data_IF_550562168936
#
_entry.id   IF_550562168936
#
_cell.length_a   1.000
_cell.length_b   1.000
_cell.length_c   1.000
_cell.angle_alpha   90.00
_cell.angle_beta   90.00
_cell.angle_gamma   90.00
#
_symmetry.space_group_name_H-M   'P 1'
#
loop_
_entity.id
_entity.type
_entity.pdbx_description
1 polymer ?
#
# COMPACT_ATOMS: atom_id res chain seq x y z
N UNK A 1 9.89 -1.49 34.06
CA UNK A 1 8.80 -0.89 32.82
C UNK A 1 7.32 -1.75 33.61
N UNK A 2 6.38 -1.36 32.88
CA UNK A 2 4.79 -1.50 33.39
C UNK A 2 3.86 -1.18 32.24
N UNK A 3 2.79 -1.80 31.72
CA UNK A 3 1.86 -1.72 30.95
C UNK A 3 0.58 -1.17 31.64
N UNK A 4 -0.37 -0.37 31.73
CA UNK A 4 -1.22 0.07 32.38
C UNK A 4 -2.38 -0.06 31.29
N UNK A 5 -3.53 -0.39 31.62
CA UNK A 5 -4.16 -0.40 30.07
C UNK A 5 -5.11 0.69 30.73
N UNK A 6 -5.83 1.09 29.61
CA UNK A 6 -7.13 2.65 29.84
C UNK A 6 -8.37 1.98 28.98
N UNK A 7 -9.03 1.25 29.85
CA UNK A 7 -10.80 1.26 29.70
C UNK A 7 -11.26 2.53 29.45
N UNK A 8 -12.28 2.56 27.85
CA UNK A 8 -12.94 3.55 27.74
C UNK A 8 -14.42 3.35 27.31
N UNK A 9 -15.30 3.71 27.23
CA UNK A 9 -16.53 3.26 26.97
C UNK A 9 -16.10 3.19 25.22
N UNK A 10 -17.40 3.16 24.28
CA UNK A 10 -16.85 2.80 22.61
C UNK A 10 -17.01 4.35 22.11
N UNK A 11 -15.61 4.38 21.56
CA UNK A 11 -15.41 5.43 20.55
C UNK A 11 -16.01 5.97 19.06
N UNK A 12 -16.97 7.03 19.20
CA UNK A 12 -17.78 7.13 18.25
C UNK A 12 -17.08 8.18 17.63
N UNK A 13 -17.85 8.27 15.75
CA UNK A 13 -17.53 9.39 15.16
C UNK A 13 -17.45 10.23 15.35
N UNK A 14 -16.30 11.55 15.52
CA UNK A 14 -16.57 12.84 15.96
C UNK A 14 -15.86 13.08 17.57
N UNK A 15 -16.12 11.85 18.74
CA UNK A 15 -15.63 11.60 19.77
C UNK A 15 -14.42 12.94 19.55
N UNK A 16 -14.07 13.30 20.66
CA UNK A 16 -12.26 13.96 21.25
C UNK A 16 -11.96 12.93 22.12
N UNK A 17 -10.80 12.73 21.19
CA UNK A 17 -10.33 10.89 21.84
C UNK A 17 -9.64 11.49 23.09
N UNK A 18 -8.96 12.36 23.12
CA UNK A 18 -7.74 12.89 23.97
C UNK A 18 -8.71 13.06 25.41
N UNK A 19 -10.01 13.86 25.67
CA UNK A 19 -10.70 13.42 26.84
C UNK A 19 -11.56 12.64 27.17
N UNK A 20 -11.55 11.32 26.26
CA UNK A 20 -12.50 10.38 26.12
C UNK A 20 -10.94 9.50 27.26
N UNK A 21 -9.62 9.95 26.87
CA UNK A 21 -8.73 8.80 27.65
C UNK A 21 -8.67 10.13 28.68
N UNK A 22 -8.46 10.89 28.74
CA UNK A 22 -8.43 12.09 30.06
C UNK A 22 -9.33 11.76 30.96
N UNK A 23 -10.22 11.52 30.60
CA UNK A 23 -11.92 10.69 31.31
C UNK A 23 -11.70 9.55 32.24
N UNK A 24 -11.15 8.48 31.21
CA UNK A 24 -11.04 6.75 31.11
C UNK A 24 -10.07 6.93 32.19
N UNK A 25 -8.80 7.88 32.33
CA UNK A 25 -7.50 7.35 33.22
C UNK A 25 -8.10 7.88 34.71
N UNK A 26 -9.08 9.27 34.54
CA UNK A 26 -9.51 9.46 35.73
C UNK A 26 -10.09 8.53 36.31
N UNK A 27 -11.10 8.09 36.12
CA UNK A 27 -11.98 7.42 36.39
C UNK A 27 -11.51 6.07 37.01
N UNK A 28 -9.89 5.82 36.40
CA UNK A 28 -9.06 4.29 36.83
C UNK A 28 -7.92 4.68 37.86
N UNK A 29 -7.88 6.20 38.11
CA UNK A 29 -6.86 6.43 39.15
C UNK A 29 -5.66 6.20 38.61
N UNK A 30 -5.96 6.74 37.29
CA UNK A 30 -4.48 6.76 36.32
C UNK A 30 -4.11 7.91 36.36
N UNK A 31 -2.95 8.59 36.04
CA UNK A 31 -2.17 9.65 36.03
C UNK A 31 -1.16 9.53 35.12
N UNK A 32 -0.80 10.51 33.90
CA UNK A 32 0.30 10.40 33.23
C UNK A 32 1.90 11.56 33.88
N UNK A 33 2.82 10.25 33.98
CA UNK A 33 4.28 10.82 34.87
C UNK A 33 5.26 11.25 33.94
N UNK A 34 6.41 12.02 34.17
CA UNK A 34 7.09 12.36 33.07
C UNK A 34 7.81 11.27 33.06
N UNK A 35 8.13 10.63 31.42
CA UNK A 35 8.90 9.26 31.10
C UNK A 35 8.06 8.40 30.64
N UNK A 36 6.31 8.84 30.76
CA UNK A 36 5.49 8.18 30.30
C UNK A 36 5.37 7.83 28.52
N UNK A 37 4.39 6.67 28.10
CA UNK A 37 4.55 6.70 26.51
C UNK A 37 3.15 6.12 26.79
N UNK A 38 2.43 6.84 26.15
CA UNK A 38 1.06 6.72 25.61
C UNK A 38 1.13 5.67 24.44
N UNK A 39 0.30 4.72 24.39
CA UNK A 39 0.29 3.98 23.10
C UNK A 39 -1.41 4.38 22.71
N UNK A 40 -1.66 4.07 21.80
CA UNK A 40 -3.20 4.68 21.17
C UNK A 40 -3.21 3.50 20.32
N UNK A 41 -4.65 3.00 20.18
CA UNK A 41 -5.27 1.90 18.93
C UNK A 41 -5.14 2.80 17.51
N UNK A 42 -4.80 2.63 16.53
CA UNK A 42 -5.12 3.46 15.22
C UNK A 42 -6.94 3.43 14.86
N UNK A 43 -7.37 2.19 15.48
CA UNK A 43 -8.53 2.00 15.06
C UNK A 43 -9.50 2.97 15.55
N UNK A 44 -9.30 3.20 16.86
CA UNK A 44 -9.58 4.23 17.72
C UNK A 44 -9.75 5.37 17.57
N UNK A 45 -8.29 6.16 17.11
CA UNK A 45 -7.99 7.14 16.59
C UNK A 45 -8.86 7.57 15.09
N UNK A 46 -8.53 6.17 13.93
CA UNK A 46 -9.28 6.61 12.66
C UNK A 46 -11.08 6.93 13.50
N UNK A 47 -11.34 6.02 14.21
CA UNK A 47 -12.86 6.28 14.37
C UNK A 47 -13.47 7.59 15.10
N UNK A 48 -12.53 8.19 15.69
CA UNK A 48 -12.25 9.27 16.37
C UNK A 48 -13.03 10.54 15.42
N UNK A 49 -11.57 10.48 14.52
CA UNK A 49 -11.76 11.24 13.39
C UNK A 49 -11.91 11.33 12.02
N UNK A 50 -13.35 10.31 12.21
CA UNK A 50 -14.43 9.87 11.25
C UNK A 50 -14.38 9.01 9.87
N UNK A 51 -13.38 8.45 10.29
CA UNK A 51 -13.13 7.73 9.20
C UNK A 51 -13.35 6.24 8.83
N UNK A 52 -15.23 6.12 9.67
CA UNK A 52 -16.04 5.14 9.48
C UNK A 52 -16.57 5.17 7.76
N UNK A 53 -16.52 4.11 7.29
CA UNK A 53 -17.35 4.30 5.81
C UNK A 53 -18.21 2.96 5.82
N UNK A 54 -19.47 3.23 5.37
CA UNK A 54 -20.55 2.35 5.33
C UNK A 54 -20.29 1.68 3.86
N UNK A 55 -20.11 0.38 3.87
CA UNK A 55 -20.05 -0.52 2.08
C UNK A 55 -20.64 0.22 1.20
N UNK A 56 -22.41 0.12 1.93
CA UNK A 56 -23.31 0.47 1.26
C UNK A 56 -23.90 1.65 0.40
N UNK A 57 -22.57 2.67 0.56
CA UNK A 57 -22.42 3.88 0.06
C UNK A 57 -21.19 3.69 -0.96
N UNK A 58 -20.50 2.64 -0.49
CA UNK A 58 -19.69 2.69 -1.93
C UNK A 58 -19.82 1.79 -3.28
N UNK A 59 -19.45 2.73 -4.35
CA UNK A 59 -19.55 1.70 -5.72
C UNK A 59 -18.06 1.23 -6.23
N UNK A 60 -18.32 0.02 -6.73
CA UNK A 60 -17.48 -0.71 -6.95
C UNK A 60 -17.00 -0.47 -8.29
N UNK A 61 -15.46 0.07 -8.72
CA UNK A 61 -15.51 -0.33 -10.19
C UNK A 61 -15.19 -1.20 -10.89
N UNK A 62 -15.22 -1.00 -12.35
CA UNK A 62 -14.77 -3.03 -12.80
C UNK A 62 -13.66 -3.10 -12.59
N UNK A 63 -12.62 -2.63 -12.13
CA UNK A 63 -10.98 -2.76 -11.66
C UNK A 63 -11.29 -3.67 -10.30
N UNK A 64 -12.43 -2.41 -9.40
CA UNK A 64 -12.45 -3.34 -7.77
C UNK A 64 -13.36 -4.66 -8.23
N UNK A 65 -14.46 -4.90 -8.73
CA UNK A 65 -15.09 -5.83 -8.65
C UNK A 65 -14.54 -7.12 -9.55
N UNK A 66 -13.26 -7.10 -10.69
CA UNK A 66 -12.23 -7.79 -10.78
C UNK A 66 -11.56 -8.76 -9.53
N UNK A 67 -10.78 -7.50 -9.06
CA UNK A 67 -9.81 -8.03 -8.05
C UNK A 67 -9.96 -8.36 -6.79
N UNK A 68 -11.47 -7.83 -6.49
CA UNK A 68 -12.25 -8.88 -5.77
C UNK A 68 -12.82 -9.87 -5.62
N UNK A 69 -13.19 -10.67 -6.82
CA UNK A 69 -13.24 -12.19 -7.02
C UNK A 69 -12.03 -12.64 -6.82
N UNK A 70 -10.95 -12.12 -7.47
CA UNK A 70 -9.77 -12.64 -7.68
C UNK A 70 -8.82 -12.84 -5.96
N UNK A 71 -9.72 -12.32 -4.76
CA UNK A 71 -9.42 -12.10 -3.93
C UNK A 71 -10.13 -12.60 -2.75
N UNK A 72 -11.28 -12.95 -3.47
CA UNK A 72 -12.19 -13.79 -2.38
C UNK A 72 -12.54 -12.55 -1.71
N UNK A 73 -13.08 -11.28 -2.27
CA UNK A 73 -13.44 -10.36 -0.94
C UNK A 73 -14.28 -9.27 -1.70
N UNK A 74 -15.30 -8.35 -0.56
CA UNK A 74 -16.56 -8.08 -0.78
C UNK A 74 -15.86 -7.04 -1.95
N UNK A 75 -16.60 -6.44 -3.07
CA UNK A 75 -16.09 -5.65 -4.10
C UNK A 75 -16.36 -3.85 -3.72
N UNK A 76 -17.15 -3.57 -2.74
CA UNK A 76 -16.89 -2.47 -2.00
C UNK A 76 -15.69 -1.96 -0.87
N UNK A 77 -14.91 -3.06 -0.39
CA UNK A 77 -14.17 -3.66 0.23
C UNK A 77 -12.99 -3.43 -0.63
N UNK A 78 -13.08 -4.13 -1.17
CA UNK A 78 -11.65 -4.20 -2.42
C UNK A 78 -11.76 -2.76 -3.39
N UNK A 79 -12.54 -2.14 -3.78
CA UNK A 79 -12.65 -0.31 -4.23
C UNK A 79 -12.43 -0.03 -3.05
N UNK A 80 -12.22 0.11 -1.15
CA UNK A 80 -11.52 1.22 -0.56
C UNK A 80 -10.09 0.74 -0.62
N UNK A 81 -9.68 -0.83 -0.48
CA UNK A 81 -8.35 -0.68 -0.89
C UNK A 81 -7.72 -0.07 -1.98
N UNK A 82 -8.12 -0.48 -2.88
CA UNK A 82 -7.41 0.39 -3.82
C UNK A 82 -7.60 1.83 -4.31
N UNK A 83 -8.26 2.41 -3.37
CA UNK A 83 -7.92 3.89 -3.17
C UNK A 83 -7.11 4.56 -2.00
N UNK A 84 -7.21 3.32 -0.86
CA UNK A 84 -6.44 3.81 0.41
C UNK A 84 -5.07 2.98 -0.25
N UNK A 85 -4.36 2.79 -0.89
CA UNK A 85 -2.94 1.79 -1.35
C UNK A 85 -2.38 2.62 -2.53
N UNK A 86 -0.99 2.91 -2.16
CA UNK A 86 -0.31 3.07 -3.68
C UNK A 86 0.01 2.29 -4.49
N UNK A 87 -0.16 0.90 -4.13
CA UNK A 87 -0.08 -0.05 -5.20
C UNK A 87 -0.42 -1.18 -4.01
N UNK A 88 -0.95 -2.22 -5.07
CA UNK A 88 -1.37 -3.76 -4.78
C UNK A 88 0.04 -4.37 -5.12
N UNK A 89 0.84 -5.19 -4.13
CA UNK A 89 1.34 -6.00 -4.07
C UNK A 89 1.42 -7.52 -4.29
N UNK A 90 0.07 -8.08 -3.93
CA UNK A 90 -0.15 -9.32 -4.05
C UNK A 90 -1.28 -9.54 -3.18
N UNK A 91 -1.54 -10.61 -2.73
CA UNK A 91 -2.28 -11.24 -1.59
C UNK A 91 -2.72 -12.95 -2.16
N UNK A 92 -3.96 -13.33 -1.14
CA UNK A 92 -4.16 -14.41 -1.00
C UNK A 92 -5.59 -14.12 -0.55
N UNK A 93 -6.75 -15.53 -1.01
CA UNK A 93 -8.11 -15.26 -0.72
C UNK A 93 -8.50 -15.02 1.15
N UNK A 94 -9.23 -13.44 0.79
CA UNK A 94 -9.41 -12.67 1.80
C UNK A 94 -8.23 -11.48 2.24
N UNK A 95 -7.37 -11.78 1.82
CA UNK A 95 -6.07 -10.65 2.35
C UNK A 95 -5.22 -9.92 0.95
N UNK A 96 -5.48 -8.88 0.93
CA UNK A 96 -4.69 -8.16 -0.16
C UNK A 96 -3.42 -7.19 0.60
N UNK A 97 -2.13 -7.70 -0.16
CA UNK A 97 -0.91 -7.28 0.81
C UNK A 97 -0.70 -6.29 -0.40
N UNK A 98 -0.75 -4.84 0.41
CA UNK A 98 -0.58 -3.50 -0.55
C UNK A 98 0.69 -2.54 0.13
N UNK A 99 1.11 -1.67 -0.40
CA UNK A 99 1.90 -0.47 0.06
C UNK A 99 0.92 0.45 0.42
N UNK A 100 1.14 1.45 1.23
CA UNK A 100 0.76 2.95 1.97
C UNK A 100 1.74 3.94 2.82
N UNK A 101 2.35 4.96 1.92
CA UNK A 101 3.07 5.38 2.32
C UNK A 101 4.83 4.73 2.49
N UNK A 102 4.49 3.69 1.90
CA UNK A 102 6.17 3.30 2.22
C UNK A 102 6.28 1.65 3.26
N UNK A 103 5.26 1.58 3.42
CA UNK A 103 4.70 0.38 4.68
C UNK A 103 3.69 -0.34 4.26
N UNK A 104 4.13 -2.10 4.27
CA UNK A 104 3.21 -3.07 3.98
C UNK A 104 1.92 -3.27 5.19
N UNK A 105 0.75 -2.95 4.60
CA UNK A 105 -0.60 -3.44 4.88
C UNK A 105 -1.59 -4.37 4.21
N UNK A 106 -1.50 -5.52 4.87
CA UNK A 106 -2.90 -6.11 4.23
C UNK A 106 -3.95 -5.51 4.59
N UNK A 107 -4.81 -5.46 3.44
CA UNK A 107 -6.25 -4.61 3.15
C UNK A 107 -6.03 -2.95 3.37
N UNK A 108 -5.33 -2.44 3.02
CA UNK A 108 -4.58 -1.15 2.60
C UNK A 108 -4.71 -0.54 4.83
N UNK A 109 -4.40 -1.33 5.35
CA UNK A 109 -4.53 -0.88 7.00
C UNK A 109 -6.32 -0.41 7.34
N UNK A 110 -7.35 -1.40 6.40
CA UNK A 110 -8.64 -1.15 6.46
C UNK A 110 -8.76 -2.60 7.63
N UNK A 111 -9.97 -1.68 8.49
CA UNK A 111 -10.25 -2.78 9.50
C UNK A 111 -11.91 -3.13 9.59
N UNK A 112 -12.34 -4.30 9.59
CA UNK A 112 -13.35 -4.84 9.77
C UNK A 112 -14.01 -4.97 11.28
N UNK A 113 -12.88 -5.59 12.41
CA UNK A 113 -12.51 -5.99 13.40
C UNK A 113 -13.84 -5.84 14.46
N UNK A 114 -13.72 -4.55 14.64
CA UNK A 114 -13.85 -3.41 15.70
C UNK A 114 -15.29 -2.46 15.10
N UNK A 115 -15.70 -2.45 13.76
CA UNK A 115 -16.57 -1.50 13.03
C UNK A 115 -17.81 -2.33 13.39
N UNK A 116 -18.53 -1.04 13.21
CA UNK A 116 -20.25 -1.18 13.10
C UNK A 116 -20.99 -2.25 11.84
N UNK A 117 -21.65 -3.24 12.23
CA UNK A 117 -21.99 -4.60 11.06
C UNK A 117 -22.18 -3.42 9.87
N UNK A 118 -21.52 -4.01 8.50
CA UNK A 118 -21.68 -3.18 7.01
C UNK A 118 -20.96 -2.13 7.21
N UNK A 119 -19.65 -2.37 7.89
CA UNK A 119 -18.87 -0.67 7.91
C UNK A 119 -17.90 -0.77 7.69
N UNK A 120 -16.50 -0.18 7.32
CA UNK A 120 -15.28 -0.64 7.88
C UNK A 120 -14.83 0.87 8.22
N UNK A 121 -13.12 0.49 9.08
CA UNK A 121 -12.91 2.10 9.30
C UNK A 121 -11.23 1.81 8.68
N UNK A 122 -11.72 3.08 7.91
CA UNK A 122 -10.04 3.29 7.40
C UNK A 122 -9.10 3.99 7.92
N UNK A 123 -8.10 4.50 7.53
CA UNK A 123 -6.90 4.37 8.06
C UNK A 123 -6.91 6.22 9.19
N UNK A 124 -6.70 6.74 9.89
CA UNK A 124 -6.46 8.02 10.21
C UNK A 124 -5.52 8.69 9.16
N UNK A 125 -6.05 9.87 9.17
CA UNK A 125 -5.89 10.67 8.06
C UNK A 125 -4.35 11.11 8.61
N UNK A 126 -3.96 11.80 9.36
CA UNK A 126 -2.91 12.29 10.27
C UNK A 126 -2.36 11.74 11.11
N UNK A 127 -2.11 10.61 11.48
CA UNK A 127 -1.94 10.00 12.92
C UNK A 127 -0.69 10.33 13.32
N UNK A 128 0.54 11.14 13.06
CA UNK A 128 1.59 12.19 13.30
C UNK A 128 1.64 13.08 14.25
N UNK A 129 0.39 13.92 13.36
CA UNK A 129 -0.33 15.27 14.02
C UNK A 129 -1.70 14.71 15.34
N UNK A 130 -1.95 13.89 14.96
CA UNK A 130 -2.81 13.53 15.80
C UNK A 130 -1.92 13.28 17.61
N UNK A 131 -0.94 12.06 17.37
CA UNK A 131 -0.11 11.64 18.30
C UNK A 131 0.41 13.16 18.86
N UNK A 132 0.87 14.06 18.08
CA UNK A 132 1.39 15.17 18.47
C UNK A 132 0.14 16.37 19.36
N UNK A 133 -1.03 16.25 18.81
CA UNK A 133 -1.59 17.16 19.98
C UNK A 133 -2.44 16.40 20.89
N UNK A 134 -2.58 14.64 20.90
CA UNK A 134 -2.16 14.02 22.18
C UNK A 134 -1.18 14.22 23.09
N UNK A 135 -0.20 14.52 22.26
CA UNK A 135 0.53 14.42 23.73
C UNK A 135 0.36 15.93 24.47
N UNK A 136 0.71 17.06 23.59
CA UNK A 136 0.34 17.98 23.85
C UNK A 136 -0.98 18.18 25.14
N UNK A 137 -1.86 17.82 24.80
CA UNK A 137 -3.44 18.19 25.34
C UNK A 137 -2.93 17.56 26.82
N UNK A 138 -2.78 15.58 26.49
CA UNK A 138 -2.56 14.68 28.04
C UNK A 138 -1.28 15.14 28.48
N UNK A 139 -0.31 15.13 28.01
CA UNK A 139 0.76 15.99 28.51
C UNK A 139 0.89 16.98 29.62
N UNK A 140 0.19 18.02 29.17
CA UNK A 140 0.16 19.11 30.41
C UNK A 140 1.62 19.87 30.81
N UNK A 141 2.78 19.79 29.81
CA UNK A 141 3.62 20.17 30.25
C UNK A 141 4.69 19.23 30.49
N UNK A 142 4.47 17.71 30.97
CA UNK A 142 4.96 16.78 31.16
C UNK A 142 5.80 16.28 30.03
N UNK A 143 6.77 15.96 30.31
CA UNK A 143 8.24 15.05 29.28
C UNK A 143 6.93 13.64 28.72
N UNK A 144 6.11 13.85 27.86
CA UNK A 144 5.74 12.02 27.89
C UNK A 144 5.72 12.01 26.37
N UNK A 145 5.71 10.77 25.89
CA UNK A 145 5.57 10.38 24.18
C UNK A 145 4.21 9.85 24.15
N UNK A 146 3.70 10.21 22.81
CA UNK A 146 2.35 9.04 22.26
C UNK A 146 2.69 8.60 21.19
N UNK A 147 2.36 7.33 21.01
CA UNK A 147 2.53 6.21 19.82
C UNK A 147 1.21 5.74 19.63
N UNK A 148 1.21 6.18 18.04
CA UNK A 148 -0.19 5.54 17.45
C UNK A 148 0.14 4.16 16.99
N UNK A 149 -0.51 3.38 17.21
CA UNK A 149 0.19 1.92 17.53
C UNK A 149 -1.34 0.82 16.32
N UNK A 150 -1.05 -0.18 15.68
CA UNK A 150 -1.64 -0.75 15.44
C UNK A 150 -1.35 -2.47 15.04
N UNK A 151 -1.73 -3.19 14.61
CA UNK A 151 -1.83 -4.94 14.92
C UNK A 151 -1.35 -5.24 13.63
N UNK A 152 -0.29 -6.16 13.46
CA UNK A 152 0.17 -6.09 11.69
C UNK A 152 0.93 -8.02 12.06
N UNK A 153 0.66 -8.78 11.33
CA UNK A 153 1.11 -9.26 10.88
C UNK A 153 2.44 -9.96 10.31
N UNK A 154 3.52 -10.93 10.93
CA UNK A 154 4.73 -11.18 10.43
C UNK A 154 5.22 -11.87 9.59
N UNK A 155 6.18 -11.89 8.46
CA UNK A 155 6.56 -13.68 7.70
C UNK A 155 6.06 -14.54 8.07
N UNK A 156 5.54 -15.63 7.66
CA UNK A 156 6.00 -16.34 8.37
C UNK A 156 5.52 -17.17 9.78
N UNK A 157 4.56 -16.38 10.84
CA UNK A 157 4.84 -16.11 11.59
C UNK A 157 3.23 -16.23 11.83
N UNK A 158 2.78 -17.35 13.19
CA UNK A 158 1.34 -16.89 13.69
C UNK A 158 1.36 -15.92 14.63
N UNK A 159 -0.10 -15.23 14.29
CA UNK A 159 -0.59 -13.88 15.45
C UNK A 159 0.12 -12.70 15.08
N UNK A 160 -0.43 -11.95 15.15
CA UNK A 160 -0.19 -10.16 15.52
C UNK A 160 0.74 -10.14 16.19
N UNK A 161 1.38 -8.73 15.76
CA UNK A 161 2.41 -8.21 16.46
C UNK A 161 2.21 -6.37 16.36
N UNK A 162 2.13 -5.82 17.37
CA UNK A 162 2.11 -4.51 17.53
C UNK A 162 3.39 -3.49 16.45
N UNK A 163 2.92 -2.88 15.94
CA UNK A 163 4.19 -1.61 14.91
C UNK A 163 3.22 -0.39 15.21
N UNK A 164 4.02 0.74 15.54
CA UNK A 164 3.83 1.82 15.19
C UNK A 164 3.57 2.43 13.90
N UNK A 165 2.48 3.13 13.68
CA UNK A 165 2.37 4.34 12.18
C UNK A 165 2.76 5.68 12.64
N UNK A 166 2.68 5.98 13.99
CA UNK A 166 3.26 7.36 14.24
C UNK A 166 3.74 7.47 15.35
N UNK A 167 4.38 8.64 15.68
CA UNK A 167 5.27 8.44 17.63
C UNK A 167 5.84 10.12 17.40
N UNK A 168 5.49 10.61 18.82
CA UNK A 168 5.79 12.04 19.09
C UNK A 168 6.10 11.95 19.88
N UNK A 169 7.44 12.37 20.37
CA UNK A 169 8.46 13.11 21.66
C UNK A 169 9.42 11.96 21.89
N UNK A 170 9.43 10.64 20.89
CA UNK A 170 10.60 9.54 21.06
C UNK A 170 10.90 9.34 19.52
N UNK A 171 12.09 9.12 19.78
CA UNK A 171 13.11 8.13 18.59
C UNK A 171 12.25 6.88 18.03
N UNK A 172 11.31 6.82 16.83
CA UNK A 172 10.88 5.49 16.75
C UNK A 172 12.01 4.26 16.76
N UNK A 173 13.11 4.60 16.08
CA UNK A 173 14.57 3.92 15.62
C UNK A 173 15.43 4.62 16.47
N UNK A 174 16.10 3.56 17.49
CA UNK A 174 17.78 3.57 17.71
C UNK A 174 18.80 3.37 16.67
N UNK A 175 19.20 4.19 16.05
CA UNK A 175 20.70 3.62 15.56
C UNK A 175 21.74 2.88 16.10
N UNK A 176 21.91 2.14 16.28
CA UNK A 176 22.81 1.06 17.34
C UNK A 176 24.33 1.18 16.21
N UNK A 177 24.16 1.28 15.37
CA UNK A 177 25.50 0.78 14.56
C UNK A 177 26.73 1.81 15.25
N UNK A 178 28.07 1.34 15.15
CA UNK A 178 28.97 1.83 16.12
C UNK A 178 29.31 1.78 17.59
N UNK A 179 27.93 1.14 17.88
CA UNK A 179 28.26 0.28 19.84
C UNK A 179 28.94 -0.66 19.42
N UNK A 180 29.44 -1.05 20.84
CA UNK A 180 30.41 -2.30 20.63
C UNK A 180 29.40 -3.47 21.33
N UNK A 181 29.70 -4.62 20.80
CA UNK A 181 29.26 -6.01 21.34
C UNK A 181 30.07 -6.21 22.38
N UNK A 182 29.67 -7.29 23.28
CA UNK A 182 30.31 -7.89 24.63
C UNK A 182 31.76 -8.40 24.08
N UNK A 183 32.15 -8.60 22.66
CA UNK A 183 33.24 -8.82 22.57
C UNK A 183 34.12 -7.71 21.67
N UNK A 184 33.91 -6.67 21.95
CA UNK A 184 34.22 -5.29 21.53
C UNK A 184 34.27 -4.97 20.47
N UNK A 185 33.38 -6.37 19.34
CA UNK A 185 32.69 -5.95 18.02
C UNK A 185 32.08 -4.65 17.85
N UNK A 186 32.41 -3.89 16.75
CA UNK A 186 31.16 -2.99 16.12
C UNK A 186 29.77 -3.54 15.48
N UNK A 187 28.69 -2.91 16.07
CA UNK A 187 27.30 -3.13 15.38
C UNK A 187 27.42 -2.54 14.09
N UNK A 188 27.48 -2.99 12.69
CA UNK A 188 27.46 -2.43 11.51
C UNK A 188 26.05 -1.80 10.90
N UNK A 189 24.94 -3.17 10.98
CA UNK A 189 23.49 -3.28 10.56
C UNK A 189 22.32 -2.36 11.35
N UNK A 190 22.40 -3.02 13.22
CA UNK A 190 21.74 -3.10 13.90
C UNK A 190 21.17 -1.59 14.07
N UNK A 191 19.55 -1.08 13.84
CA UNK A 191 18.67 -0.37 14.49
C UNK A 191 17.52 -1.15 15.10
N UNK A 192 17.54 -0.57 16.02
CA UNK A 192 16.59 -1.23 17.45
C UNK A 192 14.93 -0.28 16.60
N UNK A 193 13.64 -1.18 16.05
CA UNK A 193 12.74 -0.48 16.19
C UNK A 193 11.98 0.09 17.68
N UNK A 194 12.35 0.68 18.36
CA UNK A 194 12.15 1.12 19.76
C UNK A 194 10.38 1.37 20.14
N UNK A 195 9.75 1.72 18.73
CA UNK A 195 8.44 1.98 18.89
C UNK A 195 7.49 0.77 18.39
N UNK A 196 7.81 0.26 17.39
CA UNK A 196 7.64 -1.12 17.35
C UNK A 196 7.22 -2.15 18.78
N UNK A 197 8.68 -2.15 19.19
CA UNK A 197 8.48 -2.94 20.43
C UNK A 197 7.64 -2.78 21.27
N UNK A 198 7.88 -1.38 21.76
CA UNK A 198 6.17 -0.77 22.42
C UNK A 198 5.50 -0.87 22.64
N UNK A 199 4.76 -0.77 21.09
CA UNK A 199 3.34 -1.20 20.70
C UNK A 199 3.04 -2.50 21.09
N UNK A 200 3.90 -3.31 20.61
CA UNK A 200 3.73 -4.61 20.68
C UNK A 200 3.83 -4.89 22.09
N UNK A 201 4.51 -4.54 23.47
CA UNK A 201 4.10 -4.76 24.77
C UNK A 201 2.62 -3.94 25.17
N UNK A 202 2.41 -3.70 24.52
CA UNK A 202 0.76 -2.70 24.73
C UNK A 202 -0.47 -3.27 24.63
N UNK A 203 0.42 -3.83 23.07
CA UNK A 203 -1.15 -5.04 22.46
C UNK A 203 -1.14 -6.09 23.26
N UNK A 204 -0.51 -6.68 24.37
CA UNK A 204 -0.62 -7.48 25.06
C UNK A 204 -1.61 -7.51 26.47
N UNK A 205 -1.58 -6.21 26.87
CA UNK A 205 -2.64 -5.28 27.51
C UNK A 205 -4.10 -4.63 26.91
N UNK A 206 -3.89 -4.20 26.03
CA UNK A 206 -5.18 -3.69 24.68
C UNK A 206 -5.69 -4.64 24.56
N UNK A 207 -5.41 -6.22 23.92
CA UNK A 207 -5.89 -7.02 23.27
C UNK A 207 -6.61 -6.48 21.59
N UNK A 208 -6.88 -7.67 21.24
CA UNK A 208 -7.18 -7.80 19.59
C UNK A 208 -8.79 -7.82 19.34
N UNK A 209 -9.39 -7.75 20.72
CA UNK A 209 -11.18 -8.04 20.41
C UNK A 209 -12.26 -6.85 21.58
N UNK A 210 -12.85 -7.26 22.41
CA UNK A 210 -13.22 -6.50 22.95
C UNK A 210 -13.37 -6.19 24.35
N UNK A 211 -12.09 -6.10 24.93
CA UNK A 211 -11.19 -6.18 26.01
C UNK A 211 -11.81 -4.30 26.51
N UNK A 212 -12.05 -3.68 25.25
CA UNK A 212 -12.42 -2.08 25.35
C UNK A 212 -11.29 -1.36 25.82
N UNK A 213 -9.72 -1.73 25.76
CA UNK A 213 -8.47 -1.00 25.98
C UNK A 213 -7.96 -0.64 24.89
N UNK A 214 -8.60 0.78 24.54
CA UNK A 214 -8.21 1.35 22.96
C UNK A 214 -6.53 2.00 23.16
N UNK A 215 -5.98 2.17 24.36
CA UNK A 215 -4.66 2.86 24.92
C UNK A 215 -4.20 2.61 26.18
N UNK A 216 -2.76 2.08 26.01
CA UNK A 216 -1.94 1.58 27.26
C UNK A 216 -0.89 2.77 27.91
N UNK A 217 -0.64 3.46 28.79
CA UNK A 217 0.35 3.75 29.62
C UNK A 217 1.95 2.77 29.73
N UNK A 218 2.91 3.15 29.02
CA UNK A 218 3.81 2.22 29.42
C UNK A 218 4.79 3.33 30.59
N UNK A 219 5.04 2.74 31.45
CA UNK A 219 6.20 3.07 33.02
C UNK A 219 7.14 2.81 32.60
N UNK A 220 8.13 3.80 33.28
CA UNK A 220 9.35 2.89 33.87
C UNK A 220 9.93 2.31 32.63
N UNK A 221 10.07 2.57 31.18
CA UNK A 221 10.29 2.09 29.59
C UNK A 221 12.28 2.78 30.07
N UNK A 222 13.22 1.91 29.99
CA UNK A 222 14.66 2.37 30.33
C UNK A 222 15.45 2.69 28.59
N UNK A 223 14.28 3.54 28.47
CA UNK A 223 14.87 4.47 27.14
C UNK A 223 14.73 6.03 27.42
N UNK A 224 15.06 6.73 26.84
CA UNK A 224 15.05 8.46 26.66
C UNK A 224 14.05 9.02 25.77
N UNK A 225 12.91 9.21 26.12
CA UNK A 225 12.36 10.64 25.42
C UNK A 225 12.98 11.61 24.33
N UNK A 226 12.74 12.09 23.67
CA UNK A 226 13.25 13.20 22.59
C UNK A 226 12.35 13.75 22.16
N UNK A 227 12.44 14.99 21.70
CA UNK A 227 11.28 15.93 20.86
C UNK A 227 10.90 15.72 19.66
N UNK A 228 11.18 14.32 19.25
CA UNK A 228 10.74 14.30 17.61
C UNK A 228 9.58 13.56 17.39
N UNK A 229 9.72 14.78 15.85
CA UNK A 229 8.08 14.85 15.84
C UNK A 229 8.27 14.72 13.84
N UNK A 230 9.20 12.88 14.10
CA UNK A 230 9.31 13.06 12.27
C UNK A 230 8.86 11.72 12.49
N UNK A 231 8.15 11.39 10.95
CA UNK A 231 7.46 10.56 10.21
C UNK A 231 8.77 9.40 10.84
N UNK A 232 7.76 8.46 10.86
CA UNK A 232 8.71 6.75 11.03
C UNK A 232 9.87 7.12 9.98
N UNK A 233 11.22 6.73 10.02
CA UNK A 233 12.19 5.90 8.79
C UNK A 233 11.65 4.73 8.01
N UNK A 234 10.94 4.93 7.09
CA UNK A 234 10.95 4.04 5.84
C UNK A 234 12.14 3.25 5.71
N UNK A 235 12.22 2.06 4.77
CA UNK A 235 13.10 1.72 4.22
C UNK A 235 12.54 1.37 2.75
N UNK A 236 12.92 1.71 1.42
CA UNK A 236 12.96 1.31 -0.07
C UNK A 236 12.12 -0.17 -0.15
N UNK A 237 11.39 -0.73 -0.83
CA UNK A 237 10.93 -1.60 -1.41
C UNK A 237 11.85 -2.94 -1.57
N UNK A 238 12.94 -1.91 -2.56
CA UNK A 238 14.16 -3.05 -3.34
C UNK A 238 15.19 -3.10 -1.78
N UNK A 239 15.66 -1.85 -0.85
CA UNK A 239 16.98 -2.41 -0.34
C UNK A 239 15.94 -3.13 1.52
N UNK A 240 14.34 -3.39 1.29
CA UNK A 240 13.83 -4.18 2.11
C UNK A 240 14.12 -5.61 1.99
N UNK A 241 14.73 -6.42 3.06
CA UNK A 241 15.22 -7.44 2.97
C UNK A 241 14.38 -8.57 2.40
N UNK A 242 12.86 -8.27 2.87
CA UNK A 242 12.00 -9.05 2.28
C UNK A 242 11.31 -8.70 1.02
N UNK A 243 10.91 -7.53 0.51
CA UNK A 243 10.20 -7.12 -0.62
C UNK A 243 11.76 -7.25 -0.98
N UNK A 244 12.91 -7.00 -1.19
CA UNK A 244 14.40 -6.86 -2.49
C UNK A 244 14.14 -8.35 -2.53
N UNK A 245 14.45 -9.35 -1.92
CA UNK A 245 14.26 -10.52 -2.16
C UNK A 245 13.14 -11.33 -2.94
N UNK A 246 11.89 -10.91 -2.95
CA UNK A 246 10.94 -11.18 -3.48
C UNK A 246 10.92 -10.50 -4.74
N UNK A 247 11.89 -9.65 -5.39
CA UNK A 247 11.97 -8.76 -6.67
C UNK A 247 11.21 -7.11 -6.76
N UNK A 248 10.21 -7.20 -4.91
CA UNK A 248 9.43 -5.84 -5.37
C UNK A 248 10.38 -4.86 -4.77
N UNK A 249 9.67 -3.26 -6.08
CA UNK A 249 10.72 -2.20 -5.88
C UNK A 249 11.42 -2.34 -7.14
N UNK A 250 11.96 -3.04 -7.83
CA UNK A 250 12.64 -3.56 -9.05
C UNK A 250 11.63 -3.23 -10.17
N UNK A 251 11.51 -2.55 -10.86
CA UNK A 251 10.63 -2.23 -12.07
C UNK A 251 11.06 -2.69 -13.63
N UNK A 252 10.65 -3.22 -13.90
CA UNK A 252 9.66 -4.38 -14.14
C UNK A 252 9.57 -5.32 -13.00
N UNK A 253 8.97 -5.74 -12.34
CA UNK A 253 9.19 -6.60 -11.58
C UNK A 253 8.20 -8.29 -11.74
N UNK A 254 8.39 -9.33 -11.20
CA UNK A 254 7.23 -10.96 -12.09
C UNK A 254 6.18 -9.99 -11.61
N UNK A 255 5.34 -10.75 -11.92
CA UNK A 255 3.60 -10.41 -12.59
C UNK A 255 3.65 -11.30 -11.40
N UNK A 256 2.61 -10.84 -10.42
CA UNK A 256 1.60 -11.33 -9.42
C UNK A 256 0.13 -11.80 -9.58
N UNK A 257 -0.12 -11.52 -11.04
CA UNK A 257 -1.71 -11.95 -11.20
C UNK A 257 -2.54 -10.72 -11.42
N UNK A 258 -3.69 -10.38 -11.92
CA UNK A 258 -4.54 -9.75 -11.68
C UNK A 258 -5.09 -9.14 -13.12
N UNK A 259 -4.59 -9.44 -14.02
CA UNK A 259 -4.98 -9.21 -15.25
C UNK A 259 -4.69 -10.51 -15.97
N UNK A 260 -5.07 -11.39 -15.54
CA UNK A 260 -4.79 -12.96 -16.07
C UNK A 260 -5.64 -12.78 -17.85
N UNK A 261 -7.06 -12.35 -17.25
CA UNK A 261 -7.85 -12.33 -18.64
C UNK A 261 -7.81 -11.53 -19.57
N UNK A 262 -7.10 -10.38 -19.12
CA UNK A 262 -6.42 -9.40 -19.86
C UNK A 262 -4.94 -10.15 -20.55
N UNK A 263 -4.37 -11.16 -20.31
CA UNK A 263 -2.85 -11.43 -21.17
C UNK A 263 -3.57 -12.64 -22.05
N UNK A 264 -4.61 -13.36 -21.32
CA UNK A 264 -5.29 -14.41 -22.38
C UNK A 264 -6.07 -13.81 -23.82
N UNK A 265 -6.37 -12.31 -23.43
CA UNK A 265 -6.96 -11.14 -24.27
C UNK A 265 -5.96 -11.00 -25.34
N UNK A 266 -4.87 -11.18 -24.52
CA UNK A 266 -3.75 -10.44 -25.82
C UNK A 266 -2.82 -11.66 -26.42
N UNK A 267 -3.02 -12.89 -25.84
CA UNK A 267 -2.66 -13.87 -26.10
C UNK A 267 -3.59 -14.28 -27.91
N UNK A 268 -4.95 -14.28 -27.58
CA UNK A 268 -6.12 -14.73 -28.48
C UNK A 268 -5.50 -13.41 -29.55
N UNK A 269 -5.51 -12.02 -29.35
CA UNK A 269 -4.92 -11.25 -30.47
C UNK A 269 -3.99 -11.46 -31.10
N UNK A 270 -2.81 -12.10 -30.52
CA UNK A 270 -1.60 -12.28 -31.15
C UNK A 270 -1.82 -13.09 -32.45
N UNK A 271 -3.01 -14.33 -32.59
CA UNK A 271 -3.15 -15.34 -33.15
C UNK A 271 -3.35 -14.11 -34.67
N UNK A 272 -4.14 -13.00 -34.79
CA UNK A 272 -4.36 -11.75 -35.94
C UNK A 272 -2.64 -11.53 -36.14
N UNK A 273 -2.12 -11.12 -35.36
CA UNK A 273 -0.91 -10.81 -36.09
C UNK A 273 -0.15 -11.01 -37.38
N UNK A 274 0.23 -9.84 -38.22
CA UNK A 274 0.78 -9.94 -39.78
C UNK A 274 2.19 -10.05 -39.65
N UNK A 275 2.84 -10.57 -39.41
CA UNK A 275 4.11 -10.78 -39.38
C UNK A 275 5.03 -11.27 -40.12
N UNK A 276 4.92 -11.65 -41.57
CA UNK A 276 5.99 -12.39 -42.83
C UNK A 276 7.40 -12.29 -43.09
N UNK A 277 7.87 -10.89 -42.17
CA UNK A 277 8.92 -10.74 -42.17
C UNK A 277 10.27 -10.90 -41.23
N UNK A 278 9.65 -10.15 -39.86
CA UNK A 278 10.14 -10.85 -39.33
C UNK A 278 9.52 -12.66 -38.74
N UNK A 279 8.93 -13.04 -38.43
CA UNK A 279 8.26 -14.32 -38.35
C UNK A 279 7.90 -13.72 -35.97
N UNK A 280 8.05 -12.62 -36.12
CA UNK A 280 7.93 -12.16 -34.35
C UNK A 280 6.49 -11.66 -34.44
N UNK A 281 5.48 -12.64 -33.96
CA UNK A 281 4.05 -12.17 -33.35
C UNK A 281 3.84 -11.97 -31.80
N UNK A 282 3.23 -10.80 -32.01
CA UNK A 282 3.26 -9.56 -30.86
C UNK A 282 1.47 -9.77 -30.49
N UNK A 283 0.71 -9.88 -29.75
CA UNK A 283 -0.54 -9.45 -29.06
C UNK A 283 -0.70 -8.50 -28.38
N UNK A 284 -1.82 -7.83 -28.24
CA UNK A 284 -1.23 -6.88 -27.01
C UNK A 284 -3.06 -6.52 -26.85
N UNK A 285 -3.40 -6.33 -25.59
CA UNK A 285 -4.88 -5.81 -24.82
C UNK A 285 -4.78 -4.83 -23.84
N UNK A 286 -5.24 -4.21 -24.51
CA UNK A 286 -5.90 -2.70 -23.73
C UNK A 286 -7.21 -2.82 -22.80
N UNK A 287 -7.24 -2.42 -21.38
CA UNK A 287 -8.40 -2.48 -21.18
C UNK A 287 -8.64 -1.06 -20.68
N UNK A 288 -9.78 -0.17 -21.20
CA UNK A 288 -9.95 0.76 -20.91
C UNK A 288 -11.10 0.80 -19.10
N UNK A 289 -10.99 1.93 -18.80
CA UNK A 289 -11.78 2.71 -17.61
C UNK A 289 -13.48 1.84 -17.56
N UNK A 290 -14.11 2.10 -18.86
CA UNK A 290 -15.11 1.72 -18.89
C UNK A 290 -15.44 -0.14 -18.87
N UNK A 291 -14.19 -0.76 -18.34
CA UNK A 291 -14.19 -2.54 -18.32
C UNK A 291 -13.83 -2.79 -19.62
N UNK A 292 -14.06 -2.29 -20.86
CA UNK A 292 -13.96 -2.69 -22.25
C UNK A 292 -12.70 -3.17 -22.65
N UNK A 293 -11.95 -4.34 -23.15
CA UNK A 293 -11.19 -5.03 -23.44
C UNK A 293 -11.10 -4.23 -24.92
N UNK A 294 -9.92 -4.17 -25.58
CA UNK A 294 -9.32 -4.24 -26.91
C UNK A 294 -8.56 -4.22 -27.35
N UNK A 295 -8.34 -5.59 -28.04
CA UNK A 295 -7.10 -6.07 -28.75
C UNK A 295 -6.93 -6.66 -30.07
N UNK A 296 -5.49 -6.39 -30.72
CA UNK A 296 -4.97 -6.52 -31.43
C UNK A 296 -3.39 -6.98 -31.94
N UNK A 297 -3.23 -7.77 -32.59
CA UNK A 297 -1.75 -8.26 -32.79
C UNK A 297 -1.27 -7.01 -33.87
N UNK A 298 0.27 -7.32 -33.75
CA UNK A 298 1.39 -6.53 -35.08
C UNK A 298 1.22 -6.79 -36.41
N UNK A 299 0.96 -5.72 -37.18
CA UNK A 299 0.87 -5.74 -38.46
C UNK A 299 2.10 -4.68 -38.98
N UNK A 300 3.38 -5.90 -39.60
CA UNK A 300 4.22 -5.69 -40.82
C UNK A 300 3.87 -5.21 -42.06
N UNK A 301 4.47 -4.22 -42.88
CA UNK A 301 4.53 -3.74 -43.96
C UNK A 301 5.78 -3.89 -44.73
N UNK A 302 6.00 -3.97 -45.97
CA UNK A 302 7.31 -4.22 -47.04
C UNK A 302 7.99 -2.76 -46.71
N UNK A 303 7.48 -1.78 -46.33
CA UNK A 303 8.54 -0.49 -45.73
C UNK A 303 8.24 -0.62 -44.26
N UNK A 304 9.31 -0.87 -43.74
CA UNK A 304 9.78 -1.43 -42.63
C UNK A 304 8.67 -0.06 -41.35
N UNK A 305 8.91 1.14 -42.22
CA UNK A 305 8.55 1.93 -41.19
C UNK A 305 7.09 2.62 -41.19
N UNK A 306 6.11 1.97 -42.13
CA UNK A 306 4.39 1.63 -41.79
C UNK A 306 3.89 0.60 -41.50
N UNK A 307 4.67 -0.03 -40.72
CA UNK A 307 4.28 -1.36 -39.75
C UNK A 307 3.95 -0.82 -38.16
N UNK A 308 2.98 -1.40 -37.55
CA UNK A 308 2.29 -1.05 -36.28
C UNK A 308 2.66 -2.06 -35.27
N UNK A 309 3.11 -1.65 -34.29
CA UNK A 309 3.17 -2.74 -33.13
C UNK A 309 1.76 -2.84 -32.05
N UNK A 310 1.40 -4.17 -31.89
CA UNK A 310 0.02 -4.65 -31.36
C UNK A 310 -0.40 -3.10 -30.56
N UNK A 311 0.29 -3.00 -29.19
CA UNK A 311 -0.21 -2.01 -28.91
C UNK A 311 -0.58 -0.46 -29.15
N UNK A 312 0.16 -0.10 -29.96
CA UNK A 312 -0.41 0.91 -30.80
C UNK A 312 -1.49 0.87 -31.78
N UNK A 313 -1.66 -0.45 -32.28
CA UNK A 313 -3.03 -1.25 -33.40
C UNK A 313 -3.94 -1.03 -32.00
N UNK A 314 -4.15 -1.72 -30.63
CA UNK A 314 -4.99 -1.78 -29.82
C UNK A 314 -5.33 -0.29 -29.50
N UNK A 315 -4.53 0.17 -29.10
CA UNK A 315 -4.76 1.85 -28.67
C UNK A 315 -5.43 2.56 -29.76
N UNK A 316 -5.31 2.23 -30.91
CA UNK A 316 -6.10 3.28 -31.96
C UNK A 316 -7.39 2.63 -32.40
N UNK A 317 -7.64 1.28 -31.68
CA UNK A 317 -9.01 0.61 -31.66
C UNK A 317 -9.69 1.19 -30.76
N UNK A 318 -8.81 1.34 -30.07
CA UNK A 318 -9.85 1.67 -29.10
C UNK A 318 -10.02 3.05 -28.88
N UNK A 319 -9.20 4.39 -29.31
CA UNK A 319 -9.49 5.88 -29.29
C UNK A 319 -10.51 5.88 -30.37
N UNK A 320 -10.41 4.99 -31.75
CA UNK A 320 -11.37 5.06 -32.64
C UNK A 320 -12.69 4.28 -31.99
N UNK A 321 -13.16 3.83 -31.09
CA UNK A 321 -14.17 3.13 -30.50
C UNK A 321 -14.24 4.40 -29.49
N UNK A 322 -14.16 5.99 -29.20
CA UNK A 322 -14.31 6.37 -28.08
C UNK A 322 -13.75 6.32 -26.91
N UNK A 323 -13.06 5.08 -26.80
CA UNK A 323 -12.35 5.08 -25.39
C UNK A 323 -10.82 5.99 -25.33
N UNK A 324 -10.85 6.67 -24.21
CA UNK A 324 -9.67 7.43 -24.09
C UNK A 324 -8.96 7.43 -22.04
N UNK A 325 -9.45 6.77 -21.60
CA UNK A 325 -9.14 6.53 -20.17
C UNK A 325 -9.14 4.86 -19.98
N UNK A 326 -7.54 4.33 -19.80
CA UNK A 326 -7.01 2.93 -19.91
C UNK A 326 -6.11 3.17 -18.03
N UNK A 327 -6.79 1.12 -18.09
CA UNK A 327 -5.86 1.11 -16.75
C UNK A 327 -4.82 0.38 -16.94
N UNK A 328 -4.87 -0.44 -18.09
CA UNK A 328 -3.97 -1.32 -18.07
C UNK A 328 -3.66 -1.81 -19.91
N UNK A 329 -2.73 -2.38 -20.04
CA UNK A 329 -2.41 -3.26 -21.00
C UNK A 329 -1.58 -4.30 -21.05
N UNK A 330 -1.99 -5.17 -21.83
CA UNK A 330 -1.04 -6.45 -21.72
C UNK A 330 -0.52 -6.58 -22.74
N UNK A 331 0.63 -7.06 -23.07
CA UNK A 331 1.63 -7.32 -24.15
C UNK A 331 2.39 -8.97 -24.15
N UNK A 332 1.83 -9.82 -25.23
CA UNK A 332 2.61 -10.73 -25.25
C UNK A 332 3.09 -11.27 -26.19
N UNK A 333 4.43 -12.03 -26.61
CA UNK A 333 5.33 -12.69 -28.10
C UNK A 333 5.43 -13.28 -27.28
N UNK A 334 6.10 -13.98 -29.02
CA UNK A 334 6.66 -15.27 -29.07
C UNK A 334 8.01 -15.58 -28.96
N UNK A 335 8.62 -14.65 -28.20
CA UNK A 335 10.48 -14.45 -27.50
C UNK A 335 10.13 -15.84 -26.11
N UNK A 336 11.24 -16.47 -25.46
CA UNK A 336 11.93 -17.15 -24.85
C UNK A 336 11.34 -16.35 -23.41
N UNK A 337 11.62 -14.65 -23.23
CA UNK A 337 11.55 -14.17 -22.32
C UNK A 337 10.35 -12.65 -22.66
N UNK A 338 9.59 -12.42 -21.41
CA UNK A 338 8.60 -11.65 -21.73
C UNK A 338 8.96 -10.53 -22.06
N UNK A 339 7.64 -9.94 -23.38
CA UNK A 339 8.14 -8.84 -24.75
C UNK A 339 7.81 -7.38 -23.55
N UNK A 340 8.59 -6.78 -23.35
CA UNK A 340 8.32 -5.48 -23.09
C UNK A 340 8.16 -4.65 -24.10
N UNK A 341 7.36 -3.35 -24.20
CA UNK A 341 6.60 -2.49 -25.45
C UNK A 341 7.92 -1.44 -25.55
N UNK A 342 8.05 -1.53 -27.17
CA UNK A 342 8.89 -0.20 -27.55
C UNK A 342 8.51 0.96 -27.06
N UNK A 343 9.51 1.79 -27.48
CA UNK A 343 9.93 3.14 -26.63
C UNK A 343 8.42 3.97 -27.44
N UNK A 344 8.50 3.53 -28.91
CA UNK A 344 6.99 4.24 -29.35
C UNK A 344 6.01 3.84 -29.11
N UNK A 345 5.89 2.83 -28.84
CA UNK A 345 4.37 2.26 -27.82
C UNK A 345 4.08 2.88 -26.25
N UNK A 346 5.84 2.65 -25.51
CA UNK A 346 5.15 3.46 -24.28
C UNK A 346 4.70 5.10 -24.19
N UNK A 347 5.49 5.59 -25.51
CA UNK A 347 5.22 7.19 -25.56
C UNK A 347 3.80 7.34 -26.37
N UNK A 348 3.31 6.48 -27.00
CA UNK A 348 1.63 6.74 -27.34
C UNK A 348 0.80 6.07 -26.19
N UNK A 349 0.98 4.88 -25.26
CA UNK A 349 0.41 5.29 -24.32
C UNK A 349 -0.13 6.24 -22.90
N UNK A 350 1.57 6.74 -23.52
CA UNK A 350 1.54 8.04 -22.07
C UNK A 350 0.61 9.10 -22.36
N UNK A 351 0.23 9.32 -23.66
CA UNK A 351 -0.31 10.76 -23.92
C UNK A 351 -1.65 10.15 -23.06
N UNK A 352 -2.43 8.90 -22.50
CA UNK A 352 -3.46 8.39 -22.12
C UNK A 352 -3.42 8.47 -20.45
N UNK A 353 -2.23 8.43 -20.30
CA UNK A 353 -1.85 8.00 -18.27
C UNK A 353 -0.90 7.54 -18.30
N UNK A 354 0.04 7.81 -17.07
CA UNK A 354 1.27 7.35 -16.70
C UNK A 354 0.96 6.43 -15.92
N UNK A 355 -0.10 6.19 -14.78
CA UNK A 355 -0.13 5.02 -14.17
C UNK A 355 -0.72 3.82 -14.67
N UNK A 356 -0.89 4.21 -16.29
CA UNK A 356 -1.15 2.86 -17.11
C UNK A 356 -0.24 1.46 -16.42
N UNK A 357 -0.98 0.02 -16.00
CA UNK A 357 0.28 -1.19 -15.90
C UNK A 357 0.31 -1.63 -17.20
N UNK A 358 1.65 -2.04 -16.95
CA UNK A 358 1.58 -2.58 -18.43
C UNK A 358 2.18 -3.95 -17.57
N UNK A 359 1.59 -5.17 -18.30
CA UNK A 359 2.17 -6.71 -18.43
C UNK A 359 2.49 -6.96 -19.21
N UNK A 360 3.84 -7.51 -19.56
CA UNK A 360 4.58 -7.74 -20.65
C UNK A 360 4.49 -9.67 -19.95
N UNK A 361 4.54 -9.92 -21.25
CA UNK A 361 4.45 -11.75 -20.95
C UNK A 361 5.13 -12.46 -22.47
N UNK A 362 5.84 -13.84 -22.08
CA UNK A 362 6.08 -14.56 -23.34
C UNK A 362 4.70 -15.71 -23.58
N UNK A 363 5.13 -16.22 -24.41
CA UNK A 363 4.31 -17.60 -24.88
C UNK A 363 4.33 -18.62 -24.04
N UNK A 364 5.25 -18.71 -23.46
CA UNK A 364 5.46 -19.59 -21.88
C UNK A 364 4.66 -19.20 -20.81
N UNK A 365 4.09 -18.29 -20.62
CA UNK A 365 3.69 -17.91 -19.48
C UNK A 365 4.15 -16.97 -18.49
N UNK A 366 5.52 -16.92 -18.55
CA UNK A 366 6.22 -16.08 -17.80
C UNK A 366 5.68 -14.27 -17.80
N UNK A 367 5.83 -13.71 -16.89
CA UNK A 367 5.05 -12.33 -17.06
C UNK A 367 5.89 -11.45 -15.91
N UNK A 368 5.98 -10.15 -16.17
CA UNK A 368 6.67 -9.25 -15.57
C UNK A 368 5.64 -8.03 -15.80
N UNK A 369 5.97 -7.06 -14.50
CA UNK A 369 5.00 -6.20 -14.69
C UNK A 369 5.45 -4.82 -14.34
N UNK A 370 5.43 -3.23 -14.94
CA UNK A 370 5.75 -2.41 -14.70
C UNK A 370 4.70 -1.09 -14.49
N UNK A 371 4.40 0.03 -13.90
CA UNK A 371 3.14 0.85 -14.31
C UNK A 371 4.55 1.96 -15.56
N UNK A 372 3.66 2.13 -16.59
CA UNK A 372 4.05 2.61 -17.78
C UNK A 372 5.30 3.88 -17.31
N UNK A 373 4.76 4.57 -16.50
CA UNK A 373 5.86 5.80 -15.73
C UNK A 373 7.27 5.26 -15.56
N UNK A 374 7.45 4.13 -15.17
CA UNK A 374 8.50 3.58 -14.76
C UNK A 374 9.28 2.61 -16.12
N UNK A 375 8.81 2.74 -16.66
CA UNK A 375 8.89 2.34 -18.13
C UNK A 375 9.27 3.54 -19.42
N UNK A 376 9.33 4.62 -19.02
CA UNK A 376 9.44 5.54 -19.65
C UNK A 376 9.65 6.95 -18.56
N UNK A 377 10.49 6.83 -17.88
CA UNK A 377 10.62 8.22 -17.15
C UNK A 377 11.10 9.49 -17.48
N UNK A 378 10.51 10.67 -17.12
CA UNK A 378 10.92 11.88 -17.76
C UNK A 378 10.14 11.83 -18.75
N UNK A 379 8.77 11.30 -19.46
CA UNK A 379 8.24 11.56 -20.49
C UNK A 379 8.06 12.57 -20.70
N UNK A 380 8.34 13.26 -22.20
CA UNK A 380 7.53 13.98 -23.01
C UNK A 380 6.16 13.57 -22.99
N UNK A 381 5.52 14.89 -22.81
CA UNK A 381 4.01 14.81 -22.82
C UNK A 381 3.65 16.26 -23.33
N UNK A 382 2.11 16.27 -23.38
CA UNK A 382 1.44 17.57 -23.73
C UNK A 382 2.11 18.87 -22.53
N UNK A 383 1.60 18.71 -21.86
CA UNK A 383 2.93 19.72 -20.56
C UNK A 383 4.34 20.34 -21.09
N UNK A 384 4.72 19.25 -22.11
CA UNK A 384 6.02 19.53 -22.29
C UNK A 384 6.12 20.82 -23.33
N UNK A 385 4.72 20.65 -23.77
CA UNK A 385 4.28 21.43 -25.34
C UNK A 385 3.67 22.63 -24.95
N UNK A 386 2.70 22.41 -23.74
CA UNK A 386 2.12 23.78 -23.31
C UNK A 386 3.22 24.45 -22.33
N UNK A 387 2.58 26.07 -22.86
CA UNK A 387 3.52 26.67 -21.54
C UNK A 387 2.79 27.58 -21.01
N UNK A 388 1.42 27.10 -20.69
CA UNK A 388 0.61 27.58 -19.40
C UNK A 388 0.72 26.61 -18.32
#
# INVERSE_FOLDING_TARGET
MQVLGIKTDLIKPGDDLADKLEKAMNDADLALQDGDILVVSESTLATAEGRLVYLEDVEPSPLGRLMAERYEKDPREMQLILEESDQIVGGIPGVVLTLREGFLYPNAGIDNSNAPPGSVVLFPSHPLASACQIRERLGKGRNIAVIIGDSRTHPLRLGCVGVALACAGLDAVEDARGQRDLFGRELKITRKAVADNLVSAAQIVMGEGDEGIPAAIIRDAPLRLSESTEPIPSIPPQDCMYMGALGCGSSPRPYAGGYDALIEQAKEAMKGAYAPYSGFKVGAALLGRSGRIYGAGNIENAASGAGICAERAALARAVASGEKEFLAVAVVGTSDKPVSPCGLCRQSLMEFGEDITVIMSNSAGEAMVAKLSDLLPAAFTGRCINHI
#
